data_IF_146038832111
#
_entry.id   IF_146038832111
#
_cell.length_a   1.000
_cell.length_b   1.000
_cell.length_c   1.000
_cell.angle_alpha   90.00
_cell.angle_beta   90.00
_cell.angle_gamma   90.00
#
_symmetry.space_group_name_H-M   'P 1'
#
loop_
_entity.id
_entity.type
_entity.pdbx_description
1 polymer ?
#
# COMPACT_ATOMS: atom_id res chain seq x y z
N UNK A 1 -1.44 3.58 10.85
CA UNK A 1 -1.54 2.34 10.13
C UNK A 1 -2.19 1.29 10.54
N UNK A 2 -3.19 0.66 9.74
CA UNK A 2 -4.34 -0.28 10.29
C UNK A 2 -2.77 -1.68 10.59
N UNK A 3 -3.37 -2.52 11.31
CA UNK A 3 -2.47 -3.97 12.22
C UNK A 3 -2.57 -4.76 11.21
N UNK A 4 -4.41 -4.86 10.57
CA UNK A 4 -4.59 -6.64 9.91
C UNK A 4 -5.42 -5.37 8.71
N UNK A 5 -5.09 -6.72 7.66
CA UNK A 5 -6.10 -7.31 6.61
C UNK A 5 -6.96 -8.10 6.65
N UNK A 6 -8.25 -7.80 6.70
CA UNK A 6 -9.29 -9.06 6.87
C UNK A 6 -10.35 -9.39 5.61
N UNK A 7 -10.93 -7.89 5.37
CA UNK A 7 -12.06 -7.21 4.40
C UNK A 7 -11.24 -6.32 3.47
N UNK A 8 -12.12 -6.26 2.38
CA UNK A 8 -11.93 -5.67 1.21
C UNK A 8 -11.85 -3.84 1.63
N UNK A 9 -12.48 -3.97 2.71
CA UNK A 9 -12.43 -2.28 3.19
C UNK A 9 -11.52 -2.19 3.89
N UNK A 10 -11.09 -3.01 4.86
CA UNK A 10 -9.50 -3.21 4.86
C UNK A 10 -8.18 -2.39 4.37
N UNK A 11 -8.18 -3.52 3.27
CA UNK A 11 -7.42 -2.84 1.86
C UNK A 11 -7.48 -1.52 1.58
N UNK A 12 -8.73 -1.00 1.28
CA UNK A 12 -9.31 0.20 1.52
C UNK A 12 -8.46 1.26 2.06
N UNK A 13 -8.82 0.85 3.45
CA UNK A 13 -8.38 1.97 4.73
C UNK A 13 -6.82 1.82 4.55
N UNK A 14 -6.06 0.88 4.16
CA UNK A 14 -4.63 0.67 4.27
C UNK A 14 -4.12 1.86 3.01
N UNK A 15 -4.75 1.52 1.86
CA UNK A 15 -4.26 2.42 0.51
C UNK A 15 -4.63 3.56 0.92
N UNK A 16 -5.38 4.27 1.20
CA UNK A 16 -6.05 5.44 1.66
C UNK A 16 -4.75 5.79 2.80
N UNK A 17 -4.55 5.44 3.79
CA UNK A 17 -3.15 5.85 4.53
C UNK A 17 -2.09 6.15 3.95
N UNK A 18 -1.74 5.25 2.89
CA UNK A 18 -0.57 5.18 2.35
C UNK A 18 -0.53 6.48 1.11
N UNK A 19 -1.45 6.71 0.50
CA UNK A 19 -1.68 8.13 -0.17
C UNK A 19 -1.52 9.07 1.20
N UNK A 20 -2.06 9.31 2.18
CA UNK A 20 -1.69 10.32 3.36
C UNK A 20 -0.08 10.42 3.40
N UNK A 21 0.31 9.59 3.17
CA UNK A 21 1.79 8.87 3.62
C UNK A 21 2.26 10.29 2.17
N UNK A 22 2.18 10.54 1.18
CA UNK A 22 2.30 11.22 0.45
C UNK A 22 3.30 10.15 -0.64
N UNK A 23 3.15 8.89 -0.87
CA UNK A 23 3.85 7.93 -1.52
C UNK A 23 3.39 7.79 -3.06
N UNK A 24 4.67 8.30 -3.96
CA UNK A 24 4.45 7.68 -5.55
C UNK A 24 4.13 6.03 -5.26
N UNK A 25 3.51 5.18 -4.89
CA UNK A 25 2.63 4.41 -4.70
C UNK A 25 2.50 3.21 -5.52
N UNK A 26 3.03 2.26 -5.92
CA UNK A 26 2.84 0.88 -6.45
C UNK A 26 2.82 -0.18 -5.49
N UNK A 27 2.07 -0.77 -6.09
CA UNK A 27 1.49 -2.49 -5.41
C UNK A 27 2.55 -3.42 -4.98
N UNK A 28 3.46 -3.65 -5.99
CA UNK A 28 4.18 -4.40 -6.68
C UNK A 28 5.95 -3.55 -6.08
N UNK A 29 5.64 -2.89 -5.44
CA UNK A 29 6.98 -1.77 -5.38
C UNK A 29 7.16 -2.55 -3.89
N UNK A 30 8.23 -3.20 -3.25
CA UNK A 30 8.66 -3.51 -2.24
C UNK A 30 8.77 -2.14 -0.87
N UNK A 31 8.42 -1.91 0.39
CA UNK A 31 8.76 -0.70 1.02
C UNK A 31 9.32 -0.29 1.38
N UNK A 32 10.89 -1.32 1.10
CA UNK A 32 11.96 -0.86 1.61
C UNK A 32 12.89 -0.19 0.28
N UNK A 33 12.25 -0.42 -0.58
CA UNK A 33 12.84 0.36 -2.14
C UNK A 33 12.33 1.63 -2.33
N UNK A 34 11.64 2.37 -1.49
CA UNK A 34 10.99 3.56 -0.95
C UNK A 34 12.12 4.67 -0.68
N UNK A 35 12.27 5.62 -1.84
CA UNK A 35 12.73 6.46 -1.33
C UNK A 35 12.41 8.11 -1.16
N UNK A 36 12.84 8.68 -0.06
CA UNK A 36 11.88 9.92 0.33
C UNK A 36 12.72 11.32 -0.32
N UNK A 37 11.83 12.21 -1.85
CA UNK A 37 12.12 12.52 -2.62
C UNK A 37 13.33 14.05 -2.07
N UNK A 38 12.64 14.49 -1.04
CA UNK A 38 13.50 15.42 0.09
C UNK A 38 14.84 15.20 0.65
N UNK A 39 14.95 14.11 1.17
CA UNK A 39 15.92 13.66 2.67
C UNK A 39 17.12 13.09 0.99
N UNK A 40 16.85 12.06 -0.21
CA UNK A 40 17.21 11.04 -0.33
C UNK A 40 17.58 9.75 0.55
N UNK A 41 16.63 9.60 1.75
CA UNK A 41 17.26 8.68 2.35
C UNK A 41 15.63 7.44 2.06
N UNK A 42 15.84 6.63 2.53
CA UNK A 42 14.42 5.79 2.76
C UNK A 42 13.59 6.48 3.06
N UNK A 43 12.43 5.54 2.88
CA UNK A 43 11.33 6.68 3.23
C UNK A 43 10.31 5.76 4.81
N UNK A 44 11.09 4.47 4.93
CA UNK A 44 10.67 3.86 6.07
C UNK A 44 12.27 3.16 6.39
N UNK A 45 12.13 2.88 7.88
CA UNK A 45 12.55 2.11 8.42
C UNK A 45 13.09 0.63 8.05
N UNK A 46 13.98 -0.32 8.42
CA UNK A 46 13.64 -1.63 8.03
C UNK A 46 12.45 -2.32 8.76
N UNK A 47 12.13 -1.92 9.44
CA UNK A 47 10.85 -2.54 10.57
C UNK A 47 10.09 -1.89 9.79
N UNK A 48 9.38 -0.68 9.42
CA UNK A 48 8.60 -0.04 8.80
C UNK A 48 8.06 -0.60 7.71
N UNK A 49 9.30 -1.02 6.86
CA UNK A 49 9.11 -1.70 5.18
C UNK A 49 8.52 -2.91 5.72
N UNK A 50 9.02 -3.76 6.64
CA UNK A 50 8.52 -4.87 6.73
C UNK A 50 6.98 -5.22 7.41
N UNK A 51 6.57 -4.41 7.92
CA UNK A 51 5.22 -4.28 8.70
C UNK A 51 4.11 -3.76 6.86
N UNK A 52 4.61 -3.17 6.48
CA UNK A 52 3.90 -2.72 5.29
C UNK A 52 3.70 -3.63 4.07
N UNK A 53 5.19 -4.62 3.89
CA UNK A 53 4.97 -5.43 3.01
C UNK A 53 4.31 -6.46 3.52
N UNK A 54 4.15 -7.02 5.14
CA UNK A 54 2.80 -7.98 5.13
C UNK A 54 1.61 -7.45 4.89
N UNK A 55 1.54 -6.45 5.66
CA UNK A 55 0.06 -5.75 5.16
C UNK A 55 -0.42 -5.88 3.86
N UNK A 56 0.96 -5.34 2.58
CA UNK A 56 0.97 -5.54 1.03
C UNK A 56 0.44 -6.85 1.04
N UNK A 57 1.39 -8.10 1.23
CA UNK A 57 0.85 -9.68 1.04
C UNK A 57 -0.51 -9.66 1.30
N UNK A 58 -0.48 -9.45 2.62
CA UNK A 58 -2.43 -9.29 3.06
C UNK A 58 -3.51 -8.73 1.87
N UNK A 59 -2.96 -7.59 1.79
CA UNK A 59 -4.13 -6.93 0.40
C UNK A 59 -4.27 -8.25 -0.64
N UNK A 60 -3.10 -8.60 -1.15
CA UNK A 60 -2.87 -9.62 -2.42
C UNK A 60 -3.42 -10.70 -2.24
N UNK A 61 -3.89 -11.24 -1.10
CA UNK A 61 -4.65 -12.47 -0.68
C UNK A 61 -6.30 -12.43 -0.57
N UNK A 62 -6.82 -10.90 0.07
CA UNK A 62 -7.88 -10.61 0.34
C UNK A 62 -8.36 -10.13 -0.97
N UNK A 63 -7.60 -9.33 -1.91
CA UNK A 63 -8.18 -9.58 -3.31
C UNK A 63 -8.50 -10.71 -4.33
N UNK A 64 -6.99 -11.44 -4.35
CA UNK A 64 -7.82 -12.68 -5.17
C UNK A 64 -8.50 -13.66 -4.63
N UNK A 65 -8.87 -13.65 -3.16
CA UNK A 65 -9.61 -14.59 -2.06
C UNK A 65 -10.81 -13.78 -3.20
N UNK A 66 -11.22 -13.07 -3.20
CA UNK A 66 -12.81 -11.78 -3.51
C UNK A 66 -12.48 -11.46 -5.41
N UNK A 67 -12.14 -12.10 -6.02
CA UNK A 67 -12.00 -11.95 -7.48
C UNK A 67 -11.66 -10.22 -7.71
N UNK A 68 -11.29 -9.57 -6.74
CA UNK A 68 -11.24 -8.24 -6.65
C UNK A 68 -9.49 -7.53 -7.63
N UNK A 69 -9.89 -6.26 -8.28
CA UNK A 69 -8.48 -6.41 -9.22
C UNK A 69 -7.68 -4.76 -8.19
N UNK A 70 -6.59 -5.78 -7.77
CA UNK A 70 -5.98 -4.80 -6.82
C UNK A 70 -5.18 -3.50 -7.21
N UNK A 71 -5.10 -3.63 -8.47
CA UNK A 71 -4.45 -2.65 -9.79
C UNK A 71 -5.46 -1.54 -10.07
N UNK A 72 -7.03 -2.23 -10.03
CA UNK A 72 -8.54 -0.82 -9.95
C UNK A 72 -8.45 -0.39 -8.69
N UNK A 73 -8.49 -0.71 -7.80
CA UNK A 73 -8.81 -0.07 -6.17
C UNK A 73 -7.26 0.70 -6.10
N UNK A 74 -6.15 0.44 -6.89
CA UNK A 74 -5.26 1.53 -6.67
C UNK A 74 -5.52 2.74 -7.70
N UNK A 75 -5.75 2.23 -8.38
CA UNK A 75 -6.18 3.79 -9.57
C UNK A 75 -7.22 4.41 -8.86
N UNK A 76 -8.20 4.12 -9.19
CA UNK A 76 -9.58 4.12 -7.98
C UNK A 76 -9.20 5.52 -6.74
N UNK A 77 -8.07 4.65 -6.12
CA UNK A 77 -7.65 5.58 -4.69
C UNK A 77 -6.61 6.72 -5.01
N UNK A 78 -5.95 6.44 -5.48
CA UNK A 78 -4.15 7.33 -6.30
C UNK A 78 -4.73 8.22 -7.22
N UNK A 79 -5.63 7.82 -8.01
CA UNK A 79 -5.69 8.71 -9.42
C UNK A 79 -7.20 9.10 -9.99
N UNK A 80 -7.88 9.15 -9.04
CA UNK A 80 -9.53 9.66 -8.59
C UNK A 80 -10.10 10.69 -10.00
N UNK A 81 -9.10 11.02 -11.01
CA UNK A 81 -9.20 11.69 -11.78
C UNK A 81 -8.93 11.51 -13.23
N UNK A 82 -8.92 10.48 -13.22
CA UNK A 82 -9.06 9.56 -14.53
C UNK A 82 -10.44 9.08 -15.23
#
# INVERSE_FOLDING_TARGET
MIQTIETIEDVKVFFRQLLNEGLNFHPDTPFQDYINAETRQQTYTAEEADVRNKLMDKCFDICETLDADIYELCIEIFQPFF
#
